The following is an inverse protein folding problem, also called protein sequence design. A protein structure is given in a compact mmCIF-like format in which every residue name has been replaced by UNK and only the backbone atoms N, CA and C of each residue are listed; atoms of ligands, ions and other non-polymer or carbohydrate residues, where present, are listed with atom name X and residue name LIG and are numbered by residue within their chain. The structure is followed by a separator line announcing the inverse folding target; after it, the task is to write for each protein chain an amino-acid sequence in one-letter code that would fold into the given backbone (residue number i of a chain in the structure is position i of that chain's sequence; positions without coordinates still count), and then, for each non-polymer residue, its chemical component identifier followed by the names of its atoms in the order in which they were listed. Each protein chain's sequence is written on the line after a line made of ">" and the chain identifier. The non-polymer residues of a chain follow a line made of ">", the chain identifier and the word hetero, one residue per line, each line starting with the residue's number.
data_IF_638882567314
#
_entry.id   IF_638882567314
#
_cell.length_a   1.000
_cell.length_b   1.000
_cell.length_c   1.000
_cell.angle_alpha   90.00
_cell.angle_beta   90.00
_cell.angle_gamma   90.00
#
_symmetry.space_group_name_H-M   'P 1'
#
loop_
_entity.id
_entity.type
_entity.pdbx_description
1 polymer ?
#
# COMPACT_ATOMS: atom_id res chain seq x y z
N UNK A 1 84.37 -33.25 -20.59
CA UNK A 1 83.60 -32.24 -20.86
C UNK A 1 82.39 -32.39 -20.74
N UNK A 2 81.36 -32.05 -19.63
CA UNK A 2 80.55 -31.59 -20.05
C UNK A 2 79.79 -30.96 -18.56
N UNK A 3 78.82 -29.82 -18.78
CA UNK A 3 78.67 -28.91 -18.01
C UNK A 3 76.82 -28.68 -17.53
N UNK A 4 77.26 -28.40 -16.18
CA UNK A 4 75.86 -28.39 -15.64
C UNK A 4 74.86 -27.51 -16.62
N UNK A 5 73.67 -27.83 -16.37
CA UNK A 5 72.29 -26.56 -16.31
C UNK A 5 70.79 -27.14 -15.69
N UNK A 6 71.08 -26.81 -14.35
CA UNK A 6 69.88 -26.62 -13.63
C UNK A 6 68.56 -25.79 -14.33
N UNK A 7 67.44 -26.54 -14.42
CA UNK A 7 65.85 -26.08 -15.10
C UNK A 7 65.53 -25.57 -13.91
N UNK A 8 65.53 -24.01 -13.63
CA UNK A 8 64.52 -23.32 -13.43
C UNK A 8 63.32 -23.03 -13.64
N UNK A 9 61.91 -23.45 -13.33
CA UNK A 9 60.68 -23.24 -13.91
C UNK A 9 59.68 -22.70 -13.39
N UNK A 10 59.80 -21.38 -12.50
CA UNK A 10 58.40 -20.60 -12.43
C UNK A 10 57.20 -21.24 -11.52
N UNK A 11 57.83 -20.83 -10.19
CA UNK A 11 56.39 -20.70 -9.66
C UNK A 11 55.24 -19.57 -10.33
N UNK A 12 53.97 -19.77 -10.60
CA UNK A 12 53.21 -18.89 -10.60
C UNK A 12 52.91 -18.43 -9.24
N UNK A 13 53.28 -17.17 -9.01
CA UNK A 13 52.61 -16.68 -7.62
C UNK A 13 51.27 -15.99 -8.14
N UNK A 14 49.99 -16.34 -7.03
CA UNK A 14 48.69 -15.34 -7.28
C UNK A 14 48.38 -14.84 -7.73
N UNK A 15 47.73 -14.30 -8.49
CA UNK A 15 47.66 -12.63 -9.23
C UNK A 15 46.75 -12.18 -7.97
N UNK A 16 47.66 -11.08 -7.67
CA UNK A 16 47.22 -10.06 -6.86
C UNK A 16 45.93 -9.41 -7.46
N UNK A 17 44.46 -9.29 -6.43
CA UNK A 17 43.28 -8.85 -7.19
C UNK A 17 43.65 -7.57 -7.91
N UNK A 18 42.99 -6.95 -8.98
CA UNK A 18 43.34 -6.45 -9.61
C UNK A 18 42.55 -4.93 -9.13
N UNK A 19 43.18 -3.96 -8.72
CA UNK A 19 43.26 -2.79 -8.41
C UNK A 19 42.55 -1.63 -9.01
N UNK A 20 41.27 -2.20 -9.60
CA UNK A 20 40.82 -1.69 -11.14
C UNK A 20 39.65 -0.83 -10.46
N UNK A 21 39.13 0.44 -10.22
CA UNK A 21 38.63 0.76 -9.86
C UNK A 21 36.92 -0.10 -10.15
N UNK A 22 36.41 -0.50 -8.95
CA UNK A 22 34.78 -0.94 -9.33
C UNK A 22 33.55 -0.87 -8.42
N UNK A 23 32.60 -0.81 -9.05
CA UNK A 23 31.23 -0.38 -8.66
C UNK A 23 30.22 -1.62 -9.05
N UNK A 24 29.60 -2.34 -7.87
CA UNK A 24 29.15 -3.00 -8.24
C UNK A 24 27.65 -3.43 -7.22
N UNK A 25 26.61 -3.27 -7.49
CA UNK A 25 25.43 -3.13 -6.38
C UNK A 25 24.60 -4.40 -7.04
N UNK A 26 23.74 -5.01 -6.13
CA UNK A 26 23.20 -5.41 -5.56
C UNK A 26 21.93 -5.54 -5.51
N UNK A 27 20.39 -5.71 -5.64
CA UNK A 27 19.24 -5.45 -5.20
C UNK A 27 18.63 -6.96 -4.72
N UNK A 28 18.52 -7.31 -3.41
CA UNK A 28 18.02 -8.48 -3.13
C UNK A 28 16.83 -8.96 -1.74
N UNK A 29 16.34 -9.56 -0.93
CA UNK A 29 15.47 -9.50 -0.35
C UNK A 29 14.44 -8.81 0.04
N UNK A 30 13.34 -8.96 -1.01
CA UNK A 30 11.73 -7.97 -0.63
C UNK A 30 11.55 -8.42 0.69
N UNK A 31 11.01 -7.52 1.29
CA UNK A 31 10.44 -7.19 2.60
C UNK A 31 9.06 -6.65 2.36
N UNK A 32 8.16 -6.84 3.13
CA UNK A 32 6.78 -5.95 3.34
C UNK A 32 7.04 -5.23 4.99
N UNK A 33 7.51 -3.84 4.61
CA UNK A 33 7.25 -2.97 5.40
C UNK A 33 5.88 -2.24 5.51
N UNK A 34 5.56 -1.77 7.00
CA UNK A 34 4.74 -0.73 7.35
C UNK A 34 3.13 -1.89 7.26
N UNK A 35 1.87 -1.17 7.81
CA UNK A 35 0.74 -1.89 7.44
C UNK A 35 -0.37 -1.10 6.92
N UNK A 36 -1.71 -1.51 7.02
CA UNK A 36 -2.57 -1.30 6.20
C UNK A 36 -2.47 -0.69 5.06
N UNK A 37 -3.04 0.80 4.77
CA UNK A 37 -2.92 1.54 3.69
C UNK A 37 -1.51 1.90 3.24
N UNK A 38 -0.66 2.17 4.31
CA UNK A 38 0.83 2.10 4.44
C UNK A 38 1.78 2.04 4.13
N UNK A 39 1.74 0.19 3.58
CA UNK A 39 2.39 -0.74 3.68
C UNK A 39 3.41 -0.58 2.24
N UNK A 40 4.48 -1.15 2.05
CA UNK A 40 5.22 -0.91 1.06
C UNK A 40 6.48 -2.00 1.28
N UNK A 41 6.69 -2.63 0.03
CA UNK A 41 7.64 -3.42 -0.38
C UNK A 41 9.07 -2.57 -0.26
N UNK A 42 10.34 -2.95 0.30
CA UNK A 42 11.75 -2.62 0.54
C UNK A 42 12.40 -3.56 0.54
N UNK A 43 13.45 -3.06 -0.56
CA UNK A 43 14.84 -4.13 -0.84
C UNK A 43 15.97 -3.81 -0.10
N UNK A 44 16.81 -4.85 0.26
CA UNK A 44 18.35 -4.47 0.35
C UNK A 44 18.80 -4.44 -0.88
N UNK A 45 19.55 -3.40 -0.78
CA UNK A 45 20.77 -2.66 -1.88
C UNK A 45 22.20 -2.71 -1.28
N UNK A 46 22.87 -3.38 -1.77
CA UNK A 46 24.04 -4.12 -1.33
C UNK A 46 24.83 -3.37 -2.24
N UNK A 47 26.13 -2.24 -2.09
CA UNK A 47 27.26 -1.77 -2.79
C UNK A 47 28.38 -2.31 -2.30
N UNK A 48 29.27 -2.63 -3.40
CA UNK A 48 30.83 -2.93 -2.96
C UNK A 48 31.44 -2.40 -4.12
N UNK A 49 32.24 -1.73 -3.75
CA UNK A 49 33.15 -0.96 -4.53
C UNK A 49 34.66 -0.44 -3.71
N UNK A 50 35.53 -0.10 -4.77
CA UNK A 50 37.14 0.40 -4.08
C UNK A 50 36.81 2.04 -4.26
N UNK A 51 36.15 2.86 -4.67
CA UNK A 51 36.05 3.91 -4.83
C UNK A 51 36.15 4.68 -3.59
N UNK A 52 37.04 5.36 -3.29
CA UNK A 52 37.33 6.26 -1.80
C UNK A 52 36.29 7.24 -1.82
N UNK A 53 35.14 7.48 -2.38
CA UNK A 53 34.07 8.43 -2.10
C UNK A 53 32.64 7.81 -0.76
N UNK A 54 33.30 6.36 -1.11
CA UNK A 54 32.28 5.72 -0.57
C UNK A 54 32.71 4.99 1.11
N UNK A 55 31.64 4.98 2.09
CA UNK A 55 31.65 4.62 3.26
C UNK A 55 32.23 3.23 3.21
N UNK A 56 33.33 2.91 2.61
CA UNK A 56 34.01 1.28 2.70
C UNK A 56 33.58 0.39 1.79
N UNK A 57 34.57 -0.62 1.90
CA UNK A 57 34.18 -1.15 0.49
C UNK A 57 32.88 -2.17 0.47
N UNK A 58 31.92 -2.46 1.51
CA UNK A 58 31.08 -2.50 1.67
C UNK A 58 29.81 -2.24 1.97
N UNK A 59 28.96 -1.53 1.48
CA UNK A 59 27.30 -1.06 2.49
C UNK A 59 26.27 -1.56 2.19
N UNK A 60 25.11 -1.57 2.62
CA UNK A 60 23.80 -2.30 2.87
C UNK A 60 22.78 -1.00 3.04
N UNK A 61 21.75 -0.45 2.43
CA UNK A 61 20.63 -0.12 2.65
C UNK A 61 19.69 -0.38 2.28
N UNK A 62 18.78 -0.27 2.77
CA UNK A 62 17.17 -0.66 2.48
C UNK A 62 16.22 0.76 2.00
N UNK A 63 15.95 0.35 0.39
CA UNK A 63 15.25 1.17 -0.82
C UNK A 63 13.72 0.64 -1.07
N UNK A 64 12.51 1.32 -0.91
CA UNK A 64 12.01 1.01 -1.67
C UNK A 64 11.68 1.88 -3.30
N UNK A 65 10.53 0.88 -3.94
CA UNK A 65 10.42 1.17 -5.23
C UNK A 65 10.37 2.88 -5.42
N UNK A 66 9.86 3.63 -4.68
CA UNK A 66 9.73 5.40 -5.07
C UNK A 66 11.36 5.88 -4.42
N UNK A 67 12.27 5.60 -3.94
CA UNK A 67 13.93 5.97 -3.99
C UNK A 67 14.26 5.60 -5.56
N UNK A 68 14.26 4.54 -6.03
CA UNK A 68 14.74 4.00 -7.54
C UNK A 68 13.69 5.67 -8.60
N UNK A 69 12.80 5.71 -7.98
CA UNK A 69 12.23 6.80 -9.01
C UNK A 69 12.69 7.95 -8.46
N UNK A 70 12.63 8.79 -6.90
CA UNK A 70 13.74 9.24 -7.03
C UNK A 70 15.38 9.67 -7.81
N UNK A 71 15.97 8.37 -7.84
CA UNK A 71 17.55 8.36 -8.24
C UNK A 71 16.96 8.78 -9.98
N UNK A 72 16.24 7.77 -10.44
CA UNK A 72 16.08 8.35 -11.78
C UNK A 72 15.68 9.55 -12.26
N UNK A 73 14.74 10.49 -11.55
CA UNK A 73 14.36 11.70 -11.82
C UNK A 73 15.50 12.65 -11.30
N UNK A 74 16.18 12.37 -10.60
CA UNK A 74 17.42 13.00 -10.65
C UNK A 74 18.48 13.09 -11.72
N UNK A 75 18.52 12.18 -11.91
CA UNK A 75 19.50 11.21 -13.40
C UNK A 75 19.21 12.09 -14.31
N UNK A 76 18.02 12.18 -14.87
CA UNK A 76 17.24 12.72 -15.59
C UNK A 76 16.98 14.19 -15.63
N UNK A 77 17.35 14.83 -14.44
CA UNK A 77 16.86 16.64 -14.82
C UNK A 77 18.40 16.77 -14.49
N UNK A 78 19.82 16.06 -14.11
CA UNK A 78 21.24 16.36 -14.28
C UNK A 78 22.06 15.93 -15.43
N UNK A 79 21.89 15.01 -15.81
CA UNK A 79 22.73 14.46 -16.92
C UNK A 79 21.36 14.49 -18.76
N UNK A 80 21.51 15.98 -18.81
CA UNK A 80 20.76 15.69 -20.35
C UNK A 80 21.39 15.17 -21.42
N UNK A 81 20.81 14.29 -22.15
CA UNK A 81 21.06 13.19 -23.27
C UNK A 81 21.68 12.28 -23.40
N UNK A 82 22.16 12.20 -21.87
CA UNK A 82 22.27 10.79 -21.56
C UNK A 82 21.11 9.34 -20.99
N UNK A 83 20.99 7.87 -21.82
CA UNK A 83 19.76 7.33 -21.89
C UNK A 83 19.57 7.17 -20.36
N UNK A 84 18.81 7.56 -19.55
CA UNK A 84 18.77 6.76 -18.52
C UNK A 84 17.69 5.14 -18.18
N UNK A 85 18.23 3.88 -17.84
CA UNK A 85 17.81 3.13 -17.98
C UNK A 85 16.19 3.16 -17.72
N UNK A 86 14.73 2.45 -18.18
CA UNK A 86 13.59 2.58 -17.72
C UNK A 86 13.28 1.83 -16.16
N UNK A 87 12.67 2.22 -15.39
CA UNK A 87 11.99 1.58 -14.16
C UNK A 87 11.29 0.52 -14.50
N UNK A 88 11.48 -0.31 -13.78
CA UNK A 88 10.10 -0.94 -13.80
C UNK A 88 8.35 -0.58 -13.69
N UNK A 89 7.37 -1.28 -14.10
CA UNK A 89 5.72 -0.34 -13.85
C UNK A 89 5.40 -0.35 -12.32
N UNK A 90 5.28 0.92 -12.30
CA UNK A 90 4.20 1.11 -10.94
C UNK A 90 3.09 0.64 -10.69
N UNK A 91 3.25 -0.39 -9.97
CA UNK A 91 1.72 -1.77 -10.03
C UNK A 91 0.89 -0.52 -9.03
N UNK A 92 0.05 -0.11 -10.22
CA UNK A 92 -1.55 0.80 -10.06
C UNK A 92 -2.20 -0.12 -9.48
N UNK A 93 -2.67 -2.00 -9.61
CA UNK A 93 -3.76 -2.47 -8.82
C UNK A 93 -2.98 -3.17 -7.36
N UNK A 94 -3.71 -2.68 -6.39
CA UNK A 94 -3.25 -2.74 -4.87
C UNK A 94 -3.33 -4.53 -4.63
N UNK A 95 -4.28 -5.32 -5.34
CA UNK A 95 -4.31 -6.69 -5.41
C UNK A 95 -2.68 -7.29 -5.71
N UNK A 96 -1.77 -6.96 -6.71
CA UNK A 96 -1.09 -7.59 -7.36
C UNK A 96 0.00 -6.45 -7.31
N UNK A 97 0.25 -5.77 -6.49
CA UNK A 97 1.56 -5.06 -5.65
C UNK A 97 2.11 -6.16 -4.26
N UNK A 98 1.87 -6.72 -4.22
CA UNK A 98 2.27 -7.64 -3.19
C UNK A 98 2.28 -9.45 -3.49
N UNK A 99 1.90 -9.56 -4.92
CA UNK A 99 2.24 -11.13 -5.20
C UNK A 99 3.68 -11.46 -5.09
N UNK A 100 4.40 -12.49 -5.37
CA UNK A 100 5.48 -12.97 -5.28
C UNK A 100 5.83 -12.95 -6.50
N UNK A 101 5.33 -12.87 -7.71
CA UNK A 101 5.52 -12.91 -9.17
C UNK A 101 6.32 -11.69 -9.28
N UNK A 102 5.18 -10.43 -9.23
CA UNK A 102 5.48 -9.31 -8.87
C UNK A 102 6.65 -8.83 -8.38
N UNK A 103 6.58 -8.82 -7.14
CA UNK A 103 7.52 -8.49 -6.36
C UNK A 103 9.27 -8.95 -6.91
N UNK A 104 9.47 -10.53 -7.66
CA UNK A 104 10.48 -10.96 -7.96
C UNK A 104 10.96 -9.84 -9.24
N UNK A 105 9.72 -10.27 -10.02
CA UNK A 105 9.73 -9.20 -11.30
C UNK A 105 10.59 -7.89 -11.19
N UNK A 106 9.70 -7.25 -10.33
CA UNK A 106 10.56 -5.92 -9.84
C UNK A 106 11.76 -5.85 -9.30
N UNK A 107 11.87 -6.67 -8.28
CA UNK A 107 13.13 -7.07 -7.65
C UNK A 107 14.36 -7.18 -8.99
N UNK A 108 14.29 -8.04 -10.05
CA UNK A 108 15.27 -8.45 -11.29
C UNK A 108 15.85 -6.68 -11.97
N UNK A 109 14.50 -5.66 -12.42
CA UNK A 109 14.66 -5.08 -13.23
C UNK A 109 15.54 -3.81 -12.19
N UNK A 110 14.63 -3.52 -10.91
CA UNK A 110 15.35 -2.43 -10.32
C UNK A 110 17.18 -3.16 -10.26
N UNK A 111 17.11 -4.15 -10.12
CA UNK A 111 19.02 -5.24 -9.87
C UNK A 111 19.26 -4.51 -11.22
N UNK A 112 18.77 -4.59 -12.86
CA UNK A 112 19.54 -4.51 -13.19
C UNK A 112 19.27 -3.05 -13.72
N UNK A 113 18.44 -2.12 -13.61
CA UNK A 113 18.86 -0.84 -13.83
C UNK A 113 19.66 0.00 -12.83
N UNK A 114 19.67 -0.43 -11.47
CA UNK A 114 20.96 0.34 -10.73
C UNK A 114 22.67 -0.13 -11.42
N UNK A 115 22.43 -1.21 -11.71
CA UNK A 115 23.54 -1.72 -12.44
C UNK A 115 24.20 -1.15 -13.74
N UNK A 116 23.32 -0.89 -14.17
CA UNK A 116 23.50 -0.26 -15.63
C UNK A 116 23.80 1.58 -15.37
N UNK A 117 23.22 2.13 -14.38
CA UNK A 117 23.50 3.60 -13.96
C UNK A 117 24.86 2.99 -13.27
N UNK A 118 25.52 2.38 -12.59
CA UNK A 118 26.87 2.24 -12.10
C UNK A 118 27.92 1.68 -12.81
N UNK A 119 27.59 1.08 -14.18
CA UNK A 119 28.43 0.93 -15.08
C UNK A 119 28.86 2.34 -15.90
N UNK A 120 27.66 2.91 -15.85
CA UNK A 120 27.70 4.15 -16.86
C UNK A 120 28.74 5.11 -16.72
N UNK A 121 29.83 5.52 -17.09
CA UNK A 121 30.81 6.53 -17.20
C UNK A 121 30.77 8.14 -16.17
N UNK A 122 29.27 8.25 -16.39
CA UNK A 122 29.49 9.23 -16.23
C UNK A 122 28.31 9.41 -14.77
N UNK A 123 27.22 8.81 -14.74
CA UNK A 123 26.33 8.34 -14.45
C UNK A 123 27.08 8.01 -12.71
N UNK A 124 28.07 6.93 -12.91
CA UNK A 124 28.85 6.08 -12.11
C UNK A 124 29.15 7.25 -10.93
N UNK A 125 29.84 8.10 -11.14
CA UNK A 125 30.32 9.47 -10.23
C UNK A 125 29.13 10.40 -9.85
N UNK A 126 27.77 10.00 -10.20
CA UNK A 126 26.72 10.93 -9.56
C UNK A 126 26.68 10.95 -8.13
N UNK A 127 26.63 12.52 -7.35
CA UNK A 127 26.70 12.62 -6.54
C UNK A 127 24.90 11.50 -5.18
N UNK A 128 23.93 12.07 -6.49
CA UNK A 128 22.80 11.26 -6.46
C UNK A 128 22.85 9.70 -6.25
N UNK A 129 23.22 9.57 -7.57
CA UNK A 129 23.75 7.97 -7.36
C UNK A 129 24.40 7.30 -6.04
N UNK A 130 25.07 8.02 -5.21
CA UNK A 130 26.18 8.02 -4.05
C UNK A 130 25.13 8.28 -3.36
N UNK A 131 24.91 9.24 -3.11
CA UNK A 131 23.26 8.81 -1.86
C UNK A 131 22.34 8.36 -1.97
N UNK A 132 21.74 7.88 -3.02
CA UNK A 132 21.00 6.45 -3.39
C UNK A 132 21.64 5.14 -2.17
N UNK A 133 22.97 5.19 -2.76
CA UNK A 133 23.94 3.84 -2.49
C UNK A 133 24.00 4.27 -0.74
N UNK A 134 24.56 4.58 -0.12
CA UNK A 134 24.82 5.46 1.04
C UNK A 134 23.94 6.02 2.68
N UNK A 135 22.56 6.49 1.96
CA UNK A 135 22.70 7.46 2.77
C UNK A 135 21.57 6.41 3.61
N UNK A 136 21.15 6.78 5.13
CA UNK A 136 20.47 5.83 5.62
C UNK A 136 18.57 6.11 5.29
N UNK A 137 17.66 5.81 5.82
CA UNK A 137 16.18 6.12 5.64
C UNK A 137 16.02 7.01 6.09
N UNK A 138 16.07 7.92 6.90
CA UNK A 138 15.53 8.75 7.07
C UNK A 138 16.08 10.17 6.43
N UNK A 139 17.44 10.43 5.90
CA UNK A 139 17.66 11.12 4.74
C UNK A 139 17.31 10.74 3.35
N UNK A 140 16.47 9.70 3.19
CA UNK A 140 15.98 9.35 1.74
C UNK A 140 14.69 9.23 1.99
N UNK A 141 13.74 9.38 3.32
CA UNK A 141 12.78 9.67 3.28
C UNK A 141 12.90 11.54 3.64
N UNK A 142 13.13 12.24 3.77
CA UNK A 142 13.83 13.65 3.29
C UNK A 142 13.60 14.37 2.19
N UNK A 143 14.72 13.74 1.00
CA UNK A 143 14.76 13.90 -0.15
C UNK A 143 14.01 13.60 -0.84
N UNK A 144 13.08 12.67 -0.83
CA UNK A 144 11.84 11.94 -1.28
C UNK A 144 10.94 13.22 -0.95
N UNK A 145 10.86 13.53 -0.01
CA UNK A 145 9.42 14.31 0.49
C UNK A 145 9.82 15.75 -0.31
N UNK A 146 11.03 16.57 -0.29
CA UNK A 146 11.14 17.22 -1.09
C UNK A 146 11.13 17.52 -2.63
N UNK A 147 11.50 16.40 -3.44
CA UNK A 147 11.27 16.03 -4.68
C UNK A 147 9.87 15.92 -5.22
N UNK A 148 8.69 15.37 -4.37
CA UNK A 148 7.77 14.91 -4.62
C UNK A 148 6.80 16.29 -4.98
N UNK A 149 6.85 17.14 -5.65
CA UNK A 149 7.12 17.74 -6.97
C UNK A 149 5.78 17.83 -7.85
N UNK A 150 4.65 17.32 -6.85
CA UNK A 150 3.48 17.96 -7.82
C UNK A 150 3.10 19.37 -7.22
N UNK A 151 4.09 20.12 -6.18
CA UNK A 151 3.77 21.82 -5.95
C UNK A 151 5.02 22.33 -5.77
N UNK A 152 4.76 23.49 -6.32
CA UNK A 152 5.95 24.39 -6.64
C UNK A 152 5.89 25.36 -5.81
N UNK A 153 4.70 25.93 -5.06
CA UNK A 153 4.30 27.28 -4.49
C UNK A 153 3.99 26.60 -2.66
N UNK A 154 4.40 27.66 -1.73
CA UNK A 154 4.33 27.81 -0.26
C UNK A 154 2.57 27.94 -0.16
N UNK A 155 1.94 28.77 -0.73
CA UNK A 155 0.39 29.58 -0.80
C UNK A 155 -0.05 28.33 -0.93
N UNK A 156 0.50 27.02 -1.99
CA UNK A 156 -0.47 25.59 -1.93
C UNK A 156 -0.50 24.97 -1.20
N UNK A 157 0.87 24.75 0.22
CA UNK A 157 0.42 24.34 1.04
C UNK A 157 -0.70 24.48 2.12
N UNK A 158 -0.88 25.93 2.10
CA UNK A 158 -2.10 26.88 2.76
C UNK A 158 -3.31 26.01 2.80
N UNK A 159 -3.65 26.10 1.04
CA UNK A 159 -4.52 25.03 0.72
C UNK A 159 -4.20 23.70 0.79
N UNK A 160 -3.50 22.96 0.80
CA UNK A 160 -3.54 21.65 1.39
C UNK A 160 -4.15 21.72 2.95
N UNK A 161 -3.38 22.63 3.51
CA UNK A 161 -3.70 22.14 5.10
C UNK A 161 -5.05 22.84 5.04
N UNK A 162 -5.82 23.69 4.33
CA UNK A 162 -6.94 24.44 4.40
C UNK A 162 -7.83 22.70 4.00
N UNK A 163 -7.97 22.71 2.57
CA UNK A 163 -8.53 21.41 2.04
C UNK A 163 -8.41 20.27 3.29
N UNK A 164 -7.48 20.06 4.11
CA UNK A 164 -7.13 18.69 4.57
C UNK A 164 -7.99 19.00 6.34
N UNK A 165 -8.03 20.24 6.74
CA UNK A 165 -8.95 20.60 7.71
C UNK A 165 -10.29 20.79 7.57
N UNK A 166 -10.63 21.11 6.38
CA UNK A 166 -12.01 21.18 5.67
C UNK A 166 -12.48 19.81 5.27
N UNK A 167 -11.10 18.70 4.93
CA UNK A 167 -12.17 17.14 5.08
C UNK A 167 -11.91 16.13 6.52
N UNK A 168 -11.21 16.81 7.51
CA UNK A 168 -11.49 16.50 9.13
C UNK A 168 -12.53 17.00 9.45
N UNK A 169 -13.24 17.89 8.97
CA UNK A 169 -14.38 18.47 9.55
C UNK A 169 -15.81 18.02 8.52
N UNK A 170 -15.34 17.63 7.25
CA UNK A 170 -16.28 17.23 6.64
C UNK A 170 -16.50 15.36 7.31
N UNK A 171 -15.56 14.75 7.20
CA UNK A 171 -15.28 13.38 8.35
C UNK A 171 -15.75 13.54 9.89
N UNK A 172 -15.93 14.33 10.45
CA UNK A 172 -16.48 14.66 11.50
C UNK A 172 -17.89 14.96 11.59
N UNK A 173 -18.25 16.05 10.24
CA UNK A 173 -19.82 16.26 10.40
C UNK A 173 -20.66 14.78 10.05
N UNK A 174 -19.60 14.16 8.91
CA UNK A 174 -20.61 12.69 8.23
C UNK A 174 -20.82 11.21 9.60
N UNK A 175 -19.49 11.53 10.30
CA UNK A 175 -19.84 11.09 11.44
C UNK A 175 -20.71 11.08 12.36
N UNK A 176 -20.90 12.17 12.57
CA UNK A 176 -22.31 13.15 13.61
C UNK A 176 -23.67 13.01 12.71
N UNK A 177 -23.96 13.07 11.68
CA UNK A 177 -24.51 12.55 11.10
C UNK A 177 -24.91 10.86 10.79
N UNK A 178 -24.12 10.41 10.99
CA UNK A 178 -24.23 8.34 10.88
C UNK A 178 -24.89 8.32 12.00
N UNK A 179 -24.00 9.04 13.03
CA UNK A 179 -24.47 8.38 14.38
C UNK A 179 -26.01 9.07 14.76
N UNK A 180 -26.43 9.96 14.53
CA UNK A 180 -27.88 10.63 14.73
C UNK A 180 -28.97 9.71 14.10
N UNK A 181 -28.06 9.35 12.47
CA UNK A 181 -29.07 8.54 11.53
C UNK A 181 -29.27 6.91 12.28
N UNK A 182 -28.58 6.48 12.61
CA UNK A 182 -28.66 5.39 13.38
C UNK A 182 -29.03 5.64 15.00
N UNK A 183 -29.19 6.16 15.72
CA UNK A 183 -29.95 6.57 16.92
C UNK A 183 -31.38 6.66 16.34
N UNK A 184 -32.09 7.13 15.15
CA UNK A 184 -32.83 7.63 14.63
C UNK A 184 -33.61 6.64 13.87
N UNK A 185 -32.64 5.52 13.49
CA UNK A 185 -33.14 4.15 12.74
C UNK A 185 -34.05 3.19 14.30
N UNK A 186 -33.08 3.16 15.21
CA UNK A 186 -33.20 2.60 16.25
C UNK A 186 -34.49 2.99 16.55
N UNK A 187 -35.16 4.09 17.13
CA UNK A 187 -35.70 4.65 17.86
C UNK A 187 -36.88 4.81 16.47
N UNK A 188 -36.93 4.57 15.38
CA UNK A 188 -37.99 4.12 14.51
C UNK A 188 -38.62 3.01 14.63
N UNK A 189 -37.60 1.73 14.19
CA UNK A 189 -37.67 0.53 14.46
C UNK A 189 -38.65 -0.10 16.07
N UNK A 190 -38.15 0.79 16.73
CA UNK A 190 -39.00 0.61 18.35
C UNK A 190 -40.27 0.95 17.93
N UNK A 191 -40.59 2.46 17.50
CA UNK A 191 -41.68 3.13 17.58
C UNK A 191 -42.37 2.33 16.28
N UNK A 192 -41.75 1.67 15.13
CA UNK A 192 -42.87 0.55 14.49
C UNK A 192 -43.17 -0.66 14.94
N UNK A 193 -42.37 -1.32 16.24
CA UNK A 193 -42.74 -2.43 16.79
C UNK A 193 -43.83 -1.99 17.60
N UNK A 194 -43.75 -0.88 18.01
CA UNK A 194 -45.11 -0.40 19.00
C UNK A 194 -46.41 -0.19 18.45
N UNK A 195 -46.28 0.29 18.06
CA UNK A 195 -47.57 0.66 16.81
C UNK A 195 -48.26 -0.69 16.42
N UNK A 196 -47.53 -1.34 15.44
CA UNK A 196 -47.68 -2.59 14.98
C UNK A 196 -48.10 -3.68 16.37
N UNK A 197 -47.50 -3.68 17.36
CA UNK A 197 -48.39 -4.07 18.24
C UNK A 197 -49.64 -3.71 18.95
N UNK A 198 -49.41 -2.61 18.99
CA UNK A 198 -50.83 -2.22 19.38
C UNK A 198 -51.85 -2.66 18.22
N UNK A 199 -51.33 -2.06 16.75
CA UNK A 199 -52.71 -2.50 15.90
C UNK A 199 -53.03 -4.31 16.13
N UNK A 200 -51.82 -5.20 16.42
CA UNK A 200 -52.45 -6.99 16.59
C UNK A 200 -52.96 -6.79 17.65
N UNK A 201 -53.17 -6.26 18.93
CA UNK A 201 -53.87 -6.06 20.13
C UNK A 201 -55.48 -5.51 19.94
N UNK A 202 -55.66 -4.60 19.19
CA UNK A 202 -56.94 -4.10 18.56
C UNK A 202 -57.87 -5.26 17.59
N UNK A 203 -56.88 -5.90 16.43
CA UNK A 203 -57.16 -6.59 15.59
C UNK A 203 -58.01 -8.33 16.32
N UNK A 204 -56.78 -8.46 17.46
CA UNK A 204 -56.80 -10.15 18.09
C UNK A 204 -58.31 -9.48 18.96
N UNK A 205 -58.60 -8.10 20.12
CA UNK A 205 -60.17 -7.85 20.31
C UNK A 205 -61.03 -7.83 19.23
N UNK A 206 -60.84 -7.45 17.99
CA UNK A 206 -61.84 -7.16 16.81
C UNK A 206 -62.47 -8.89 16.67
N UNK A 207 -61.44 -9.75 16.40
CA UNK A 207 -61.51 -10.96 16.68
C UNK A 207 -62.42 -11.61 17.37
N UNK A 208 -61.89 -11.41 18.49
CA UNK A 208 -62.59 -12.07 20.02
C UNK A 208 -64.21 -11.40 19.96
N UNK A 209 -64.67 -10.20 19.94
CA UNK A 209 -65.50 -9.63 19.91
C UNK A 209 -66.72 -10.53 18.46
N UNK A 210 -66.40 -10.42 17.33
CA UNK A 210 -66.90 -10.92 16.31
C UNK A 210 -66.48 -12.40 16.40
N UNK A 211 -66.04 -13.35 17.02
CA UNK A 211 -66.15 -14.35 17.28
C UNK A 211 -67.16 -14.83 18.62
N UNK A 212 -67.62 -13.79 19.41
CA UNK A 212 -68.63 -13.95 20.20
C UNK A 212 -69.66 -13.34 20.07
N UNK A 213 -70.00 -12.20 19.05
CA UNK A 213 -70.72 -12.18 18.29
C UNK A 213 -71.51 -13.49 17.68
N UNK A 214 -70.83 -13.96 16.84
CA UNK A 214 -71.15 -15.50 16.12
C UNK A 214 -71.42 -16.33 17.01
N UNK A 215 -71.41 -16.64 17.89
CA UNK A 215 -71.73 -17.75 18.79
C UNK A 215 -72.50 -17.09 19.52
N UNK A 216 -73.40 -15.87 19.27
CA UNK A 216 -74.50 -15.43 20.10
C UNK A 216 -75.88 -15.56 19.29
N UNK A 217 -75.25 -15.06 17.97
CA UNK A 217 -76.13 -15.61 16.95
C UNK A 217 -76.54 -16.76 16.76
N UNK A 218 -75.48 -18.11 16.62
CA UNK A 218 -75.71 -19.38 17.08
C UNK A 218 -76.71 -19.48 17.91
N UNK A 219 -76.32 -19.45 18.85
CA UNK A 219 -76.99 -19.58 19.93
C UNK A 219 -78.91 -19.42 19.71
N UNK A 220 -78.92 -17.72 19.74
CA UNK A 220 -80.50 -17.16 19.52
C UNK A 220 -81.01 -18.57 18.33
N UNK A 221 -80.13 -18.39 16.68
CA UNK A 221 -80.91 -19.79 15.92
C UNK A 221 -80.81 -20.88 16.08
N UNK A 222 -79.79 -21.74 17.57
CA UNK A 222 -80.39 -22.98 17.50
C UNK A 222 -81.49 -23.45 17.81
N UNK A 223 -82.04 -22.80 18.67
CA UNK A 223 -83.64 -23.16 18.92
C UNK A 223 -84.60 -23.11 18.20
N UNK A 224 -84.06 -22.00 17.31
CA UNK A 224 -85.50 -21.97 16.18
C UNK A 224 -85.59 -23.04 15.10
N UNK A 225 -84.59 -23.62 14.89
CA UNK A 225 -83.78 -24.22 13.95
C UNK A 225 -84.12 -25.74 14.87
N UNK A 226 -84.46 -26.23 16.11
CA UNK A 226 -84.61 -27.38 16.52
C UNK A 226 -86.08 -27.11 16.55
N UNK A 227 -86.53 -26.06 16.90
CA UNK A 227 -88.15 -26.07 16.55
C UNK A 227 -88.79 -26.29 15.31
N UNK A 228 -88.14 -26.20 14.02
CA UNK A 228 -88.79 -26.41 12.94
C UNK A 228 -88.03 -28.06 12.11
N UNK A 229 -87.60 -29.11 13.22
CA UNK A 229 -86.99 -30.06 12.86
C UNK A 229 -88.34 -30.97 12.69
N UNK A 230 -88.90 -31.74 11.31
CA UNK A 230 -90.15 -32.62 11.40
C UNK A 230 -89.57 -33.63 12.10
N UNK A 231 -90.54 -34.47 13.08
CA UNK A 231 -90.39 -35.23 13.25
C UNK A 231 -90.14 -37.10 12.14
#
# INVERSE_FOLDING_TARGET
>A
MEQQRSISGSSQSPRSPSSQPYLSVSVTDPVKLGNGVQAYISYRVITKTNFPEYQGPEKIVIRRYNDFVWLQDRLFEKYKGIFIPPLPEKSTVEKFRFSAEFIEMRRQALDVFVNRIASHHELQQSEDLRTFLQADEETMERLRFHETGIFKKPADWMQIFKLKAEGEEATRRFETIARLMSEEIVRFQEQKTTDMGVAFHEFAKGQARLANSIADAWRSLLPKLESCSPV
#
